data_IF_848381875972
#
_entry.id   IF_848381875972
#
_cell.length_a   1.000
_cell.length_b   1.000
_cell.length_c   1.000
_cell.angle_alpha   90.00
_cell.angle_beta   90.00
_cell.angle_gamma   90.00
#
_symmetry.space_group_name_H-M   'P 1'
#
loop_
_entity.id
_entity.type
_entity.pdbx_description
1 polymer ?
#
# COMPACT_ATOMS: atom_id res chain seq x y z
N UNK A 1 25.12 -12.33 -7.07
CA UNK A 1 25.07 -12.14 -8.28
C UNK A 1 23.64 -11.45 -7.69
N UNK A 2 23.76 -10.09 -8.68
CA UNK A 2 22.69 -8.86 -8.31
C UNK A 2 21.31 -9.22 -8.50
N UNK A 3 21.41 -9.90 -9.77
CA UNK A 3 20.16 -10.25 -10.36
C UNK A 3 19.43 -11.49 -10.59
N UNK A 4 18.62 -12.30 -9.41
CA UNK A 4 17.47 -13.37 -9.71
C UNK A 4 16.98 -13.08 -11.33
N UNK A 5 16.85 -14.40 -11.24
CA UNK A 5 15.97 -15.26 -12.76
C UNK A 5 14.99 -14.55 -13.21
N UNK A 6 14.03 -13.73 -12.65
CA UNK A 6 13.21 -12.98 -12.49
C UNK A 6 12.96 -12.11 -13.61
N UNK A 7 11.87 -11.95 -14.85
CA UNK A 7 12.17 -11.67 -15.89
C UNK A 7 11.11 -10.58 -16.43
N UNK A 8 10.25 -10.27 -14.80
CA UNK A 8 9.23 -8.70 -15.22
C UNK A 8 9.93 -7.44 -15.28
N UNK A 9 9.03 -6.38 -15.76
CA UNK A 9 9.76 -4.91 -15.44
C UNK A 9 10.18 -4.58 -14.47
N UNK A 10 8.33 -5.29 -13.37
CA UNK A 10 8.31 -4.50 -11.81
C UNK A 10 10.23 -4.66 -11.41
N UNK A 11 10.59 -6.07 -11.27
CA UNK A 11 11.64 -6.57 -10.88
C UNK A 11 12.81 -6.04 -11.77
N UNK A 12 12.84 -5.29 -13.19
CA UNK A 12 13.97 -4.96 -13.77
C UNK A 12 14.00 -3.24 -13.11
N UNK A 13 12.76 -2.60 -12.78
CA UNK A 13 13.20 -1.76 -12.11
C UNK A 13 13.56 -1.47 -10.65
N UNK A 14 13.24 -2.70 -9.83
CA UNK A 14 14.02 -2.77 -8.52
C UNK A 14 15.13 -2.84 -8.82
N UNK A 15 15.49 -3.67 -9.52
CA UNK A 15 16.86 -4.17 -10.06
C UNK A 15 18.06 -3.14 -10.19
N UNK A 16 17.53 -2.09 -11.08
CA UNK A 16 18.07 -0.57 -11.42
C UNK A 16 17.96 0.37 -10.23
N UNK A 17 17.33 0.44 -9.64
CA UNK A 17 17.04 1.16 -7.83
C UNK A 17 18.01 0.65 -6.73
N UNK A 18 18.02 -0.68 -6.84
CA UNK A 18 19.01 -1.84 -5.95
C UNK A 18 20.45 -1.17 -6.54
N UNK A 19 20.91 -1.14 -7.59
CA UNK A 19 22.30 -0.76 -8.00
C UNK A 19 22.62 0.51 -7.76
N UNK A 20 21.89 1.48 -8.35
CA UNK A 20 22.31 3.21 -8.13
C UNK A 20 22.13 3.88 -6.68
N UNK A 21 21.64 2.74 -5.61
CA UNK A 21 21.76 2.61 -4.52
C UNK A 21 23.15 2.26 -3.71
N UNK A 22 23.68 1.12 -4.78
CA UNK A 22 25.01 0.51 -4.11
C UNK A 22 25.94 1.02 -4.27
N UNK A 23 25.96 1.87 -5.88
CA UNK A 23 26.89 2.47 -6.53
C UNK A 23 26.79 4.04 -5.59
N UNK A 24 25.93 4.63 -5.33
CA UNK A 24 26.43 5.98 -4.80
C UNK A 24 26.63 5.90 -3.50
N UNK A 25 25.97 4.59 -2.47
CA UNK A 25 26.78 4.19 -1.15
C UNK A 25 28.23 3.92 -1.02
N UNK A 26 28.59 3.34 -2.25
CA UNK A 26 30.39 3.08 -2.84
C UNK A 26 30.62 3.82 -2.64
N UNK A 27 30.64 4.95 -3.78
CA UNK A 27 31.21 6.38 -3.95
C UNK A 27 31.37 7.54 -2.90
N UNK A 28 30.66 6.84 -1.81
CA UNK A 28 30.23 7.93 -0.36
C UNK A 28 31.07 6.86 0.77
N UNK A 29 31.72 6.04 0.65
CA UNK A 29 32.57 5.09 1.56
C UNK A 29 32.06 4.98 2.30
N UNK A 30 30.26 4.10 1.89
CA UNK A 30 29.00 4.16 2.88
C UNK A 30 28.68 2.49 2.57
N UNK A 31 27.85 1.99 3.71
CA UNK A 31 27.28 0.68 3.06
C UNK A 31 25.76 1.01 2.88
N UNK A 32 25.33 0.64 1.83
CA UNK A 32 23.67 0.82 1.41
C UNK A 32 22.54 -0.28 2.51
N UNK A 33 22.06 0.19 3.20
CA UNK A 33 21.46 -0.85 4.31
C UNK A 33 19.80 -0.55 3.59
N UNK A 34 19.44 -1.64 3.18
CA UNK A 34 17.98 -1.99 2.45
C UNK A 34 16.81 -1.56 4.09
N UNK A 35 16.14 -1.07 4.18
CA UNK A 35 15.29 -0.57 5.14
C UNK A 35 14.23 -2.00 5.15
N UNK A 36 13.91 -2.39 6.35
CA UNK A 36 12.98 -3.62 6.33
C UNK A 36 11.83 -3.33 6.27
N UNK A 37 11.43 -4.63 4.42
CA UNK A 37 9.88 -4.21 4.33
C UNK A 37 8.66 -4.62 5.20
N UNK A 38 7.66 -4.02 5.06
CA UNK A 38 6.29 -4.43 5.52
C UNK A 38 6.00 -5.70 4.98
N UNK A 39 5.47 -6.41 5.25
CA UNK A 39 4.94 -7.57 4.84
C UNK A 39 3.34 -7.28 4.04
N UNK A 40 3.57 -8.22 2.90
CA UNK A 40 2.94 -7.84 2.25
C UNK A 40 1.47 -8.13 2.28
N UNK A 41 0.53 -7.41 2.32
CA UNK A 41 -1.24 -7.86 2.41
C UNK A 41 -1.07 -8.52 1.51
N UNK A 42 -2.09 -9.74 2.18
CA UNK A 42 -2.97 -10.02 1.53
C UNK A 42 -4.45 -9.72 1.05
N UNK A 43 -5.48 -10.17 0.12
CA UNK A 43 -6.79 -9.42 0.15
C UNK A 43 -7.82 -10.12 1.12
N UNK A 44 -7.49 -11.25 1.74
CA UNK A 44 -7.96 -11.57 3.30
C UNK A 44 -7.78 -10.97 4.41
N UNK A 45 -6.83 -10.08 4.30
CA UNK A 45 -6.47 -9.02 5.53
C UNK A 45 -6.90 -8.15 5.11
N UNK A 46 -8.14 -7.83 4.36
CA UNK A 46 -8.70 -6.28 4.08
C UNK A 46 -9.49 -6.43 4.76
N UNK A 47 -10.41 -5.49 5.35
CA UNK A 47 -11.73 -5.66 5.69
C UNK A 47 -12.12 -4.48 4.15
N UNK A 48 -13.23 -5.40 2.90
CA UNK A 48 -13.86 -4.35 2.30
C UNK A 48 -15.20 -3.93 2.53
N UNK A 49 -15.80 -5.05 3.58
CA UNK A 49 -17.33 -4.10 4.08
C UNK A 49 -17.30 -2.64 3.93
N UNK A 50 -16.12 -1.64 4.31
CA UNK A 50 -16.35 -0.40 4.65
C UNK A 50 -16.44 0.32 2.76
N UNK A 51 -16.34 -0.26 1.87
CA UNK A 51 -16.62 -0.05 0.53
C UNK A 51 -17.92 -0.98 -0.48
N UNK A 52 -18.27 0.06 -0.76
CA UNK A 52 -19.36 -1.01 -2.07
C UNK A 52 -18.93 -1.19 -3.44
N UNK A 53 -19.03 -2.58 -3.30
CA UNK A 53 -18.63 -3.26 -5.09
C UNK A 53 -19.08 -2.30 -5.81
N UNK A 54 -18.34 -1.39 -6.91
CA UNK A 54 -19.09 -1.01 -8.03
C UNK A 54 -18.05 -1.40 -9.24
N UNK A 55 -18.32 -1.42 -10.51
CA UNK A 55 -17.49 -1.50 -11.62
C UNK A 55 -16.79 -0.57 -11.61
N UNK A 56 -15.37 -0.47 -12.09
CA UNK A 56 -14.27 0.25 -12.92
C UNK A 56 -14.51 0.85 -14.16
N UNK A 57 -14.31 2.42 -13.85
CA UNK A 57 -14.65 3.13 -14.85
C UNK A 57 -13.81 2.65 -16.47
N UNK A 58 -14.53 2.09 -17.39
CA UNK A 58 -13.93 1.62 -18.90
C UNK A 58 -13.31 3.08 -19.45
N UNK A 59 -12.09 2.58 -19.41
CA UNK A 59 -11.21 3.33 -20.36
C UNK A 59 -11.07 2.94 -22.31
N UNK A 60 -11.55 3.95 -22.44
CA UNK A 60 -11.41 4.40 -24.22
C UNK A 60 -10.29 3.69 -24.59
N UNK A 61 -9.90 2.52 -25.45
CA UNK A 61 -9.23 2.00 -26.12
C UNK A 61 -9.09 2.19 -27.51
N UNK A 62 -7.77 2.49 -28.29
CA UNK A 62 -7.84 3.32 -29.80
C UNK A 62 -8.32 1.84 -30.38
N UNK A 63 -8.57 2.38 -31.50
CA UNK A 63 -9.36 0.98 -32.81
C UNK A 63 -7.77 0.35 -33.21
N UNK A 64 -8.08 -1.18 -33.26
CA UNK A 64 -6.96 -2.04 -33.55
C UNK A 64 -5.97 -1.59 -34.81
N UNK A 65 -6.71 -0.87 -35.91
CA UNK A 65 -5.98 -0.54 -37.38
C UNK A 65 -4.80 0.52 -36.75
N UNK A 66 -5.64 1.47 -35.78
CA UNK A 66 -4.76 2.60 -35.47
C UNK A 66 -3.32 2.22 -34.24
N UNK A 67 -4.20 1.13 -33.67
CA UNK A 67 -3.01 0.81 -32.90
C UNK A 67 -1.36 0.27 -33.76
N UNK A 68 -2.04 -0.76 -34.99
CA UNK A 68 -1.25 -1.07 -35.54
C UNK A 68 -0.07 -0.56 -36.06
N UNK A 69 -0.63 1.35 -36.51
CA UNK A 69 0.04 1.82 -37.75
C UNK A 69 0.79 4.03 -37.14
N UNK A 70 0.19 3.48 -35.70
CA UNK A 70 0.69 4.91 -34.84
C UNK A 70 1.35 4.46 -33.66
N UNK A 71 1.71 5.21 -33.09
CA UNK A 71 2.16 5.06 -31.69
C UNK A 71 1.55 5.87 -31.13
N UNK A 72 0.62 6.17 -31.22
CA UNK A 72 -0.24 6.85 -29.69
C UNK A 72 -1.11 5.80 -29.15
N UNK A 73 -1.06 6.51 -27.94
CA UNK A 73 -1.14 5.91 -26.99
C UNK A 73 -2.64 5.03 -26.72
N UNK A 74 -2.44 3.91 -26.39
CA UNK A 74 -3.77 2.54 -26.93
C UNK A 74 -4.63 2.80 -25.52
N UNK A 75 -3.92 3.07 -24.64
CA UNK A 75 -5.36 2.98 -23.21
C UNK A 75 -5.56 3.90 -22.64
N UNK A 76 -6.23 5.07 -23.29
CA UNK A 76 -6.56 6.69 -23.01
C UNK A 76 -6.28 6.92 -21.48
N UNK A 77 -6.43 7.98 -21.26
CA UNK A 77 -6.50 8.46 -19.62
C UNK A 77 -8.41 8.30 -19.13
N UNK A 78 -8.20 8.30 -17.54
CA UNK A 78 -9.47 8.85 -16.96
C UNK A 78 -9.74 10.21 -17.62
N UNK A 79 -10.70 10.99 -17.24
CA UNK A 79 -10.76 12.24 -17.09
C UNK A 79 -11.12 12.93 -15.53
N UNK A 80 -10.47 14.16 -15.40
CA UNK A 80 -10.78 14.51 -13.89
C UNK A 80 -11.23 13.91 -12.76
N UNK A 81 -12.94 14.19 -13.78
CA UNK A 81 -13.89 13.52 -12.55
C UNK A 81 -13.84 12.20 -12.02
N UNK A 82 -13.83 11.32 -13.06
CA UNK A 82 -13.19 9.70 -13.27
C UNK A 82 -12.48 9.48 -12.20
N UNK A 83 -11.21 10.03 -12.41
CA UNK A 83 -9.80 10.05 -12.08
C UNK A 83 -9.81 10.33 -10.30
N UNK A 84 -10.91 11.17 -9.86
CA UNK A 84 -10.96 10.99 -8.29
C UNK A 84 -12.33 10.74 -8.11
N UNK A 85 -13.03 10.32 -8.65
CA UNK A 85 -13.72 9.21 -8.42
C UNK A 85 -13.58 7.66 -7.79
N UNK A 86 -12.43 7.22 -8.62
CA UNK A 86 -11.36 6.30 -8.65
C UNK A 86 -10.94 5.88 -7.76
N UNK A 87 -9.75 7.12 -7.48
CA UNK A 87 -8.83 7.45 -6.27
C UNK A 87 -9.10 7.04 -5.10
N UNK A 88 -10.72 7.97 -4.45
CA UNK A 88 -11.51 7.55 -3.81
C UNK A 88 -12.05 6.39 -2.83
N UNK A 89 -11.91 5.26 -4.10
CA UNK A 89 -12.58 4.00 -3.72
C UNK A 89 -11.04 3.21 -3.39
N UNK A 90 -9.59 3.72 -3.25
CA UNK A 90 -8.94 3.18 -2.89
C UNK A 90 -8.47 2.79 -1.25
N UNK A 91 -8.40 1.93 -0.84
CA UNK A 91 -8.66 1.19 1.04
C UNK A 91 -6.67 1.37 0.74
N UNK A 92 -6.00 1.68 0.12
CA UNK A 92 -4.23 1.68 0.53
C UNK A 92 -3.92 0.65 1.09
N UNK A 93 -4.12 -0.83 0.71
CA UNK A 93 -4.12 -1.66 1.00
C UNK A 93 -2.53 -1.88 1.87
N UNK A 94 -2.29 -2.33 2.80
CA UNK A 94 -1.48 -2.50 3.92
C UNK A 94 -0.64 -1.15 4.09
N UNK A 95 -1.45 -0.02 3.64
CA UNK A 95 -0.98 1.28 3.84
C UNK A 95 -1.45 2.16 5.33
N UNK A 96 -1.82 2.42 6.27
CA UNK A 96 -2.31 3.40 7.03
C UNK A 96 -2.81 5.04 6.77
N UNK A 97 -4.11 5.19 6.36
CA UNK A 97 -4.54 6.57 5.92
C UNK A 97 -5.36 7.27 6.45
N UNK A 98 -5.20 6.78 7.81
CA UNK A 98 -5.78 7.59 8.95
C UNK A 98 -7.54 7.39 9.10
N UNK A 99 -7.86 6.56 9.11
CA UNK A 99 -9.34 6.43 8.88
C UNK A 99 -9.96 6.51 10.37
N UNK A 100 -9.55 6.49 11.31
CA UNK A 100 -9.76 6.69 12.75
C UNK A 100 -10.55 5.22 13.06
N UNK A 101 -11.03 3.94 12.15
CA UNK A 101 -11.67 3.41 12.99
C UNK A 101 -11.13 2.36 13.86
N UNK A 102 -9.96 2.03 13.80
CA UNK A 102 -9.11 1.41 14.86
C UNK A 102 -9.33 2.05 15.99
N UNK A 103 -9.29 3.46 16.20
CA UNK A 103 -9.31 4.83 17.08
C UNK A 103 -11.09 4.56 18.01
N UNK A 104 -11.76 4.63 16.95
CA UNK A 104 -13.55 4.51 16.95
C UNK A 104 -14.10 3.02 17.58
N UNK A 105 -13.01 1.89 17.35
CA UNK A 105 -13.36 0.45 17.77
C UNK A 105 -12.75 -0.05 19.13
N UNK A 106 -11.69 0.88 19.73
CA UNK A 106 -11.17 0.08 20.80
C UNK A 106 -11.76 0.53 21.92
N UNK A 107 -12.19 -0.64 23.04
CA UNK A 107 -13.18 -0.39 23.73
C UNK A 107 -12.19 0.17 24.80
N UNK A 108 -11.05 -0.19 24.98
CA UNK A 108 -10.21 0.03 25.96
C UNK A 108 -9.29 1.06 25.91
N UNK A 109 -9.57 2.07 24.92
CA UNK A 109 -8.73 3.26 24.70
C UNK A 109 -7.62 3.19 24.36
N UNK A 110 -6.74 2.29 24.22
CA UNK A 110 -5.46 2.09 23.88
C UNK A 110 -4.76 2.87 22.51
N UNK A 111 -5.35 2.96 21.73
CA UNK A 111 -5.64 3.68 20.10
C UNK A 111 -4.76 5.18 20.73
N UNK A 112 -3.84 5.78 20.38
CA UNK A 112 -3.22 7.25 20.35
C UNK A 112 -2.86 7.84 18.90
N UNK A 113 -3.89 9.01 18.69
CA UNK A 113 -3.06 9.82 17.57
C UNK A 113 -2.25 10.23 17.70
N UNK A 114 -1.05 10.00 16.83
CA UNK A 114 -0.02 10.88 16.72
C UNK A 114 0.25 12.54 16.21
N UNK A 115 -1.07 12.60 15.56
CA UNK A 115 -1.37 13.93 15.09
C UNK A 115 -1.35 13.41 13.14
N UNK A 116 -1.67 14.99 12.75
CA UNK A 116 -1.57 14.20 10.84
C UNK A 116 -0.42 13.83 9.99
N UNK A 117 -0.45 12.98 9.46
CA UNK A 117 0.69 12.51 8.82
C UNK A 117 1.22 11.00 9.84
N UNK A 118 1.03 11.11 11.18
CA UNK A 118 1.79 10.30 11.93
C UNK A 118 0.84 9.04 12.35
N UNK A 119 0.07 8.98 11.83
CA UNK A 119 -0.82 7.57 12.12
C UNK A 119 -1.22 7.57 13.66
N UNK A 120 -1.39 6.59 14.03
CA UNK A 120 -1.39 5.80 15.36
C UNK A 120 -0.30 4.76 15.96
N UNK A 121 -0.64 5.26 17.55
CA UNK A 121 0.48 3.89 18.36
C UNK A 121 -0.95 3.75 19.54
N UNK A 122 -0.18 2.43 19.76
CA UNK A 122 -0.98 1.28 20.54
C UNK A 122 -0.17 1.33 22.12
N UNK A 123 -1.13 1.48 23.06
CA UNK A 123 -0.82 1.72 24.21
C UNK A 123 -0.45 0.01 24.63
N UNK A 124 0.15 -0.66 24.93
CA UNK A 124 -0.17 -1.98 25.09
C UNK A 124 -0.11 -2.82 26.52
N UNK A 125 -0.14 -1.37 27.26
CA UNK A 125 -0.59 -1.20 28.77
C UNK A 125 -1.68 -1.36 29.15
N UNK A 126 -2.62 -0.73 28.01
CA UNK A 126 -4.19 -0.59 28.22
C UNK A 126 -4.62 -1.59 27.15
N UNK A 127 -4.05 -2.30 26.56
CA UNK A 127 -4.69 -3.73 25.09
C UNK A 127 -5.13 -4.68 26.02
N UNK A 128 -6.29 -5.16 25.24
CA UNK A 128 -6.69 -6.40 26.41
C UNK A 128 -6.60 -7.79 25.05
N UNK A 129 -6.35 -7.07 24.06
CA UNK A 129 -5.56 -8.57 23.00
C UNK A 129 -7.00 -8.67 22.27
N UNK A 130 -8.07 -8.26 22.26
CA UNK A 130 -8.90 -8.52 21.80
C UNK A 130 -8.95 -8.08 20.06
N UNK A 131 -8.26 -7.53 19.16
CA UNK A 131 -8.04 -7.73 18.10
C UNK A 131 -9.04 -7.67 17.01
N UNK A 132 -9.90 -6.38 17.51
CA UNK A 132 -11.31 -5.64 16.79
C UNK A 132 -10.69 -4.51 16.09
N UNK A 133 -9.51 -3.66 16.94
CA UNK A 133 -8.52 -2.81 15.74
C UNK A 133 -8.11 -3.53 14.21
N UNK A 134 -7.64 -4.95 14.63
CA UNK A 134 -7.10 -5.36 13.88
C UNK A 134 -8.32 -5.83 12.65
N UNK A 135 -9.57 -6.35 12.88
CA UNK A 135 -10.61 -6.93 12.31
C UNK A 135 -10.99 -5.65 11.33
N UNK A 136 -11.01 -5.03 12.46
CA UNK A 136 -12.08 -3.69 11.41
C UNK A 136 -10.73 -2.54 11.12
N UNK A 137 -9.27 -2.60 10.62
CA UNK A 137 -9.05 -2.03 9.36
C UNK A 137 -9.07 -2.32 8.07
N UNK A 138 -10.09 -1.22 7.31
CA UNK A 138 -9.55 -1.55 5.98
C UNK A 138 -8.87 -2.13 5.07
N UNK A 139 -7.62 -1.10 5.42
CA UNK A 139 -6.16 -1.37 4.68
C UNK A 139 -5.73 -2.86 5.38
N UNK A 140 -5.85 -3.33 6.38
CA UNK A 140 -4.84 -4.41 6.95
C UNK A 140 -3.76 -4.38 7.53
N UNK A 141 -3.34 -3.16 7.84
CA UNK A 141 -2.47 -2.58 8.07
C UNK A 141 -2.19 -2.28 9.77
N UNK A 142 -2.94 -3.14 10.74
CA UNK A 142 -2.36 -3.70 12.01
C UNK A 142 -2.72 -4.99 12.21
N UNK A 143 -1.20 -5.55 12.72
CA UNK A 143 -1.18 -7.07 13.29
C UNK A 143 -1.23 -6.99 14.64
N UNK A 144 -1.43 -8.64 15.09
CA UNK A 144 -1.51 -8.93 16.38
C UNK A 144 -0.15 -9.50 16.44
N UNK A 145 0.33 -9.01 17.80
CA UNK A 145 1.69 -9.74 18.54
C UNK A 145 1.50 -10.50 19.93
N UNK A 146 1.92 -11.64 19.96
CA UNK A 146 2.23 -11.87 21.70
C UNK A 146 2.50 -11.01 22.38
N UNK A 147 1.44 -11.16 23.77
CA UNK A 147 2.06 -10.60 25.09
C UNK A 147 3.57 -10.98 25.47
N UNK A 148 4.55 -9.98 25.61
CA UNK A 148 5.70 -10.30 26.29
C UNK A 148 5.61 -10.58 27.92
N UNK A 149 6.17 -11.79 28.07
CA UNK A 149 6.35 -12.74 29.02
C UNK A 149 7.54 -12.19 30.18
#
# INVERSE_FOLDING_TARGET
DMVPAERTVTTSVGHGKKAARNIDAWLRESEYMKPATSEVVEYKDLNPWYYTDAPHAVRPKLEGARRASTFDEVVQGLDESTALYEARRCMSCGNCFECDNCFGVCPDNAVIKLGPGNGFEFNLDYCKGCGICVTECPAGSIIMIPERS
#
